data_IF_333657601859
#
_entry.id   IF_333657601859
#
_cell.length_a   1.000
_cell.length_b   1.000
_cell.length_c   1.000
_cell.angle_alpha   90.00
_cell.angle_beta   90.00
_cell.angle_gamma   90.00
#
_symmetry.space_group_name_H-M   'P 1'
#
loop_
_entity.id
_entity.type
_entity.pdbx_description
1 polymer ?
#
# COMPACT_ATOMS: atom_id res chain seq x y z
N UNK A 1 -14.48 91.76 -59.74
CA UNK A 1 -15.04 92.83 -58.97
C UNK A 1 -15.69 92.08 -57.99
N UNK A 2 -16.23 91.99 -56.69
CA UNK A 2 -16.73 91.84 -55.76
C UNK A 2 -15.60 90.61 -54.60
N UNK A 3 -14.82 91.06 -53.78
CA UNK A 3 -14.89 91.19 -52.52
C UNK A 3 -15.55 90.13 -51.78
N UNK A 4 -14.47 89.55 -50.57
CA UNK A 4 -14.66 88.94 -49.46
C UNK A 4 -15.64 88.01 -49.09
N UNK A 5 -15.28 86.77 -48.58
CA UNK A 5 -15.40 86.76 -46.85
C UNK A 5 -14.58 84.90 -46.59
N UNK A 6 -13.36 85.64 -45.48
CA UNK A 6 -12.90 84.61 -44.60
C UNK A 6 -13.36 83.79 -43.51
N UNK A 7 -14.27 82.67 -43.37
CA UNK A 7 -14.98 82.43 -42.42
C UNK A 7 -14.07 80.72 -42.18
N UNK A 8 -13.49 80.99 -40.99
CA UNK A 8 -12.40 79.65 -40.13
C UNK A 8 -13.27 78.91 -39.27
N UNK A 9 -13.56 77.87 -39.17
CA UNK A 9 -14.28 77.19 -38.96
C UNK A 9 -13.29 76.09 -38.19
N UNK A 10 -13.39 76.31 -36.73
CA UNK A 10 -12.71 76.02 -35.81
C UNK A 10 -13.68 73.86 -35.38
N UNK A 11 -12.73 73.36 -35.86
CA UNK A 11 -13.17 71.94 -35.69
C UNK A 11 -12.56 71.45 -33.87
N UNK A 12 -13.63 71.16 -32.97
CA UNK A 12 -13.73 70.73 -31.48
C UNK A 12 -13.06 69.13 -31.64
N UNK A 13 -12.06 69.18 -31.49
CA UNK A 13 -11.84 67.63 -30.69
C UNK A 13 -12.59 67.62 -30.01
N UNK A 14 -13.48 66.34 -29.87
CA UNK A 14 -13.76 66.04 -28.61
C UNK A 14 -13.43 64.59 -28.18
N UNK A 15 -12.61 65.04 -27.10
CA UNK A 15 -12.01 63.68 -26.31
C UNK A 15 -12.73 63.01 -25.75
N UNK A 16 -13.53 62.17 -26.38
CA UNK A 16 -14.50 60.99 -25.25
C UNK A 16 -13.81 60.64 -24.26
N UNK A 17 -13.99 60.88 -22.57
CA UNK A 17 -13.66 60.26 -21.56
C UNK A 17 -14.33 58.63 -21.72
N UNK A 18 -13.08 57.87 -21.52
CA UNK A 18 -13.42 56.29 -21.63
C UNK A 18 -13.10 56.07 -20.35
N UNK A 19 -13.55 56.29 -19.10
CA UNK A 19 -13.72 55.61 -17.81
C UNK A 19 -13.71 54.43 -17.78
N UNK A 20 -12.40 53.59 -17.98
CA UNK A 20 -12.50 51.94 -17.71
C UNK A 20 -12.89 51.48 -16.55
N UNK A 21 -13.88 51.67 -16.02
CA UNK A 21 -14.02 50.40 -14.71
C UNK A 21 -13.07 49.12 -14.85
N UNK A 22 -11.81 49.12 -14.32
CA UNK A 22 -10.94 48.14 -13.85
C UNK A 22 -11.59 47.40 -12.43
N UNK A 23 -12.85 46.59 -13.08
CA UNK A 23 -13.50 45.50 -12.25
C UNK A 23 -12.13 44.21 -11.55
N UNK A 24 -11.04 44.52 -10.73
CA UNK A 24 -10.23 43.63 -10.12
C UNK A 24 -10.67 42.52 -10.00
N UNK A 25 -10.59 41.53 -10.80
CA UNK A 25 -10.66 39.98 -10.73
C UNK A 25 -9.19 39.70 -9.99
N UNK A 26 -8.63 40.17 -8.65
CA UNK A 26 -7.55 40.17 -8.18
C UNK A 26 -8.33 38.96 -7.20
N UNK A 27 -9.41 38.00 -6.55
CA UNK A 27 -9.70 37.12 -5.83
C UNK A 27 -8.60 35.55 -6.27
N UNK A 28 -8.97 35.02 -7.37
CA UNK A 28 -8.85 33.65 -7.68
C UNK A 28 -6.88 33.89 -8.00
N UNK A 29 -6.38 34.40 -8.58
CA UNK A 29 -4.74 34.86 -8.68
C UNK A 29 -3.69 34.44 -7.63
N UNK A 30 -4.43 35.07 -6.42
CA UNK A 30 -3.48 35.43 -5.28
C UNK A 30 -3.21 33.91 -3.97
N UNK A 31 -4.52 32.96 -4.43
CA UNK A 31 -4.52 31.93 -3.66
C UNK A 31 -3.24 30.67 -4.15
N UNK A 32 -2.84 30.60 -5.53
CA UNK A 32 -1.81 30.18 -5.93
C UNK A 32 -0.78 30.75 -5.93
N UNK A 33 -0.15 32.03 -5.32
CA UNK A 33 1.26 32.85 -4.85
C UNK A 33 1.41 32.38 -3.41
N UNK A 34 -0.18 32.47 -2.79
CA UNK A 34 0.48 32.58 -1.39
C UNK A 34 -0.07 30.92 -0.35
N UNK A 35 0.15 30.11 -1.11
CA UNK A 35 -0.93 28.68 -0.75
C UNK A 35 0.77 27.86 -1.76
N UNK A 36 1.68 27.36 -0.89
CA UNK A 36 2.26 26.54 -1.28
C UNK A 36 2.24 24.97 -0.41
N UNK A 37 2.52 24.18 -1.21
CA UNK A 37 1.98 22.44 -0.51
C UNK A 37 3.48 21.17 -0.92
N UNK A 38 4.00 21.30 -0.26
CA UNK A 38 5.03 20.56 -0.24
C UNK A 38 4.62 18.93 0.06
N UNK A 39 5.56 18.03 -0.33
CA UNK A 39 5.26 16.32 0.07
C UNK A 39 6.06 16.86 1.59
N UNK A 40 6.01 16.67 2.59
CA UNK A 40 6.83 16.21 3.94
C UNK A 40 7.55 14.77 3.57
N UNK A 41 6.75 13.53 4.02
CA UNK A 41 6.59 12.54 3.37
C UNK A 41 5.89 11.16 2.88
N UNK A 42 6.14 10.27 2.24
CA UNK A 42 5.17 8.84 1.70
C UNK A 42 5.40 7.55 2.59
N UNK A 43 4.31 7.04 3.80
CA UNK A 43 4.22 6.01 4.28
C UNK A 43 3.67 4.84 3.83
N UNK A 44 3.78 3.83 4.03
CA UNK A 44 3.25 2.79 3.28
C UNK A 44 2.61 2.21 4.92
N UNK A 45 1.60 1.75 4.76
CA UNK A 45 0.96 1.40 6.22
C UNK A 45 -0.04 0.62 5.70
N UNK A 46 -0.09 -0.43 6.64
CA UNK A 46 -1.48 -1.85 6.54
C UNK A 46 -0.91 -2.67 5.45
N UNK A 47 0.29 -2.86 5.07
CA UNK A 47 0.65 -3.90 4.47
C UNK A 47 -0.02 -5.46 4.64
N UNK A 48 -0.46 -5.71 3.87
CA UNK A 48 -1.11 -7.53 3.87
C UNK A 48 -0.84 -7.96 2.79
N UNK A 49 -1.68 -9.42 2.54
CA UNK A 49 -1.64 -9.80 0.89
C UNK A 49 -3.15 -9.51 0.17
N UNK A 50 -3.73 -8.55 1.03
CA UNK A 50 -4.98 -7.92 0.30
C UNK A 50 -4.51 -6.17 -0.50
N UNK A 51 -3.35 -6.04 0.20
CA UNK A 51 -3.23 -4.59 -0.48
C UNK A 51 -2.28 -3.53 0.56
N UNK A 52 -2.16 -2.56 0.68
CA UNK A 52 -1.84 -1.27 1.40
C UNK A 52 -2.45 -0.51 1.25
N UNK A 53 -2.00 1.07 2.16
CA UNK A 53 -2.76 1.69 2.17
C UNK A 53 -1.04 3.04 2.15
N UNK A 54 -1.18 4.01 1.23
CA UNK A 54 -0.20 4.48 0.60
C UNK A 54 -0.22 5.89 1.18
N UNK A 55 0.11 6.43 1.94
CA UNK A 55 -0.56 7.92 2.60
C UNK A 55 0.76 8.84 2.46
N UNK A 56 0.52 9.75 1.21
CA UNK A 56 1.37 10.96 1.08
C UNK A 56 0.99 12.32 2.45
N UNK A 57 1.85 12.63 3.14
CA UNK A 57 1.85 13.39 4.36
C UNK A 57 2.03 15.19 3.50
N UNK A 58 1.31 15.89 3.45
CA UNK A 58 1.62 17.24 2.97
C UNK A 58 1.59 18.27 3.87
N UNK A 59 2.72 19.07 3.44
CA UNK A 59 2.67 20.61 4.62
C UNK A 59 2.04 21.46 3.83
N UNK A 60 1.06 22.01 3.91
CA UNK A 60 0.73 23.07 3.05
C UNK A 60 0.81 24.49 4.13
N UNK A 61 1.85 25.51 3.17
CA UNK A 61 2.32 26.50 3.96
C UNK A 61 1.53 27.40 3.79
N UNK A 62 0.69 28.63 3.93
CA UNK A 62 0.17 30.04 4.00
C UNK A 62 0.97 31.21 4.31
N UNK A 63 1.58 31.75 3.11
CA UNK A 63 2.12 33.26 3.22
C UNK A 63 1.71 34.10 3.41
N UNK A 64 0.02 33.97 2.88
CA UNK A 64 -0.76 35.44 3.19
C UNK A 64 -1.09 35.99 4.66
N UNK A 65 -1.64 37.03 4.58
CA UNK A 65 -1.98 37.67 5.90
C UNK A 65 -3.84 37.10 6.25
N UNK A 66 -4.08 36.40 5.42
CA UNK A 66 -5.64 35.58 5.61
C UNK A 66 -5.83 34.33 6.26
N UNK A 67 -6.51 33.88 6.52
CA UNK A 67 -7.14 32.63 6.54
C UNK A 67 -7.54 32.03 5.46
N UNK A 68 -7.13 31.15 4.98
CA UNK A 68 -7.65 29.96 4.28
C UNK A 68 -8.78 28.56 5.10
N UNK A 69 -9.24 27.66 3.99
CA UNK A 69 -10.08 26.78 4.66
C UNK A 69 -9.72 25.97 3.02
N UNK A 70 -9.37 24.65 3.36
CA UNK A 70 -9.09 23.19 2.53
C UNK A 70 -11.38 23.01 3.02
N UNK A 71 -11.24 22.86 1.60
CA UNK A 71 -13.19 22.42 1.44
C UNK A 71 -13.28 21.74 0.60
N UNK A 72 -12.51 21.40 -0.61
CA UNK A 72 -12.32 20.19 -1.15
C UNK A 72 -11.14 19.59 -1.61
N UNK A 73 -10.91 18.53 -2.49
CA UNK A 73 -10.29 18.10 -3.31
C UNK A 73 -10.28 17.30 -4.22
N UNK A 74 -9.46 16.79 -5.21
CA UNK A 74 -9.21 15.86 -6.20
C UNK A 74 -8.08 15.57 -6.70
N UNK A 75 -8.10 13.97 -7.14
CA UNK A 75 -6.92 13.99 -7.72
C UNK A 75 -7.11 12.55 -8.75
N UNK A 76 -5.99 12.33 -9.12
CA UNK A 76 -6.20 10.83 -9.98
C UNK A 76 -5.00 10.11 -9.28
N UNK A 77 -5.01 9.31 -9.25
CA UNK A 77 -4.01 8.18 -8.53
C UNK A 77 -3.42 7.22 -10.07
N UNK A 78 -2.46 7.35 -10.12
CA UNK A 78 -1.76 6.16 -11.78
C UNK A 78 -0.82 5.14 -11.14
N UNK A 79 -0.95 4.40 -11.53
CA UNK A 79 0.03 3.44 -11.13
C UNK A 79 0.63 2.50 -12.45
N UNK A 80 1.78 2.87 -12.52
CA UNK A 80 2.85 2.54 -14.15
C UNK A 80 1.94 3.96 -14.87
N UNK A 81 1.38 3.54 -15.72
CA UNK A 81 0.54 3.93 -16.80
C UNK A 81 -1.19 4.28 -16.72
N UNK A 82 -1.41 3.26 -15.97
CA UNK A 82 -2.96 3.53 -15.95
C UNK A 82 -3.92 4.07 -14.61
N UNK A 83 -4.56 4.85 -15.05
CA UNK A 83 -5.17 5.55 -14.27
C UNK A 83 -5.95 4.48 -13.00
N UNK A 84 -5.62 3.67 -11.84
CA UNK A 84 -6.01 3.19 -10.60
C UNK A 84 -7.36 3.95 -10.02
N UNK A 85 -7.38 5.03 -9.89
CA UNK A 85 -8.37 6.19 -9.00
C UNK A 85 -8.49 6.82 -8.99
N UNK A 86 -9.65 7.67 -9.84
CA UNK A 86 -10.27 9.34 -9.64
C UNK A 86 -11.24 9.61 -8.52
N UNK A 87 -10.85 11.08 -7.90
CA UNK A 87 -11.52 11.24 -6.64
C UNK A 87 -11.72 12.83 -6.63
N UNK A 88 -12.94 12.58 -6.47
CA UNK A 88 -13.49 14.33 -6.24
C UNK A 88 -14.41 14.21 -5.05
N UNK A 89 -14.00 15.30 -3.70
CA UNK A 89 -14.50 15.34 -2.56
C UNK A 89 -14.53 16.77 -2.41
N UNK A 90 -15.68 16.94 -1.90
CA UNK A 90 -15.81 18.27 -0.64
C UNK A 90 -15.64 17.94 0.57
N UNK A 91 -15.46 18.73 1.14
CA UNK A 91 -15.07 18.30 3.12
C UNK A 91 -16.28 18.87 3.61
N UNK A 92 -17.24 17.89 3.75
CA UNK A 92 -18.47 18.69 5.16
C UNK A 92 -17.62 19.70 6.44
N UNK A 93 -16.69 19.22 7.18
CA UNK A 93 -15.92 20.00 8.16
C UNK A 93 -14.19 20.69 7.44
N UNK A 94 -14.61 21.97 6.91
CA UNK A 94 -13.39 22.56 6.91
C UNK A 94 -12.55 22.56 7.39
N UNK A 95 -11.20 21.95 6.97
CA UNK A 95 -9.78 22.04 7.97
C UNK A 95 -9.15 23.85 7.55
N UNK A 96 -9.16 24.43 8.59
CA UNK A 96 -8.23 25.80 8.47
C UNK A 96 -6.76 25.48 8.43
N UNK A 97 -6.63 26.14 7.37
CA UNK A 97 -5.12 27.14 6.92
C UNK A 97 -4.66 28.25 7.33
N UNK A 98 -4.30 28.47 8.81
CA UNK A 98 -3.73 29.94 9.39
C UNK A 98 -2.96 30.77 8.33
N UNK A 99 -3.17 31.94 8.32
CA UNK A 99 -2.78 32.95 8.00
C UNK A 99 -1.16 32.79 8.50
N UNK A 100 -0.03 33.21 7.58
CA UNK A 100 1.25 33.13 7.95
C UNK A 100 1.41 31.95 9.07
N UNK A 101 1.09 30.51 8.28
CA UNK A 101 1.08 29.08 9.35
C UNK A 101 1.68 28.30 8.65
N UNK A 102 2.03 26.83 8.85
CA UNK A 102 1.85 25.66 8.12
C UNK A 102 0.95 25.00 8.59
N UNK A 103 0.30 24.09 8.32
CA UNK A 103 -0.57 23.14 8.74
C UNK A 103 0.03 21.96 7.82
N UNK A 104 0.11 20.23 8.81
CA UNK A 104 0.45 18.98 8.20
C UNK A 104 -1.26 18.36 7.58
N UNK A 105 -1.29 17.64 6.32
CA UNK A 105 -2.48 16.66 5.90
C UNK A 105 -1.87 15.61 5.73
N UNK A 106 -3.12 13.97 6.17
CA UNK A 106 -2.48 13.20 5.76
C UNK A 106 -3.30 12.90 4.41
N UNK A 107 -3.32 12.41 3.37
CA UNK A 107 -4.10 11.86 2.23
C UNK A 107 -3.60 10.39 2.12
N UNK A 108 -4.23 9.59 2.61
CA UNK A 108 -4.42 7.84 2.14
C UNK A 108 -4.53 8.01 0.88
N UNK A 109 -4.21 6.69 -0.09
CA UNK A 109 -4.33 6.04 -1.16
C UNK A 109 -4.72 4.30 -1.07
N UNK A 110 -6.04 3.51 -0.53
CA UNK A 110 -6.01 2.53 -0.32
C UNK A 110 -5.86 1.77 -1.68
N UNK A 111 -4.77 0.86 -1.67
CA UNK A 111 -4.54 0.29 -2.90
C UNK A 111 -4.66 -1.82 -2.50
N UNK A 112 -5.85 -1.89 -3.06
CA UNK A 112 -6.25 -3.43 -3.32
C UNK A 112 -5.32 -4.00 -4.71
N UNK A 113 -4.53 -5.35 -3.79
CA UNK A 113 -4.15 -6.19 -4.97
C UNK A 113 -4.77 -6.75 -5.90
N UNK A 114 -6.12 -7.27 -5.51
CA UNK A 114 -7.26 -7.55 -7.09
C UNK A 114 -7.77 -6.07 -7.49
N UNK A 115 -7.98 -5.35 -7.12
CA UNK A 115 -8.63 -4.25 -8.33
C UNK A 115 -6.98 -3.69 -9.04
N UNK A 116 -6.19 -3.74 -8.04
CA UNK A 116 -4.35 -3.44 -8.70
C UNK A 116 -4.23 -4.30 -10.00
N UNK A 117 -4.68 -5.80 -9.74
CA UNK A 117 -4.26 -6.90 -11.04
C UNK A 117 -5.19 -6.99 -11.88
N UNK A 118 -6.43 -6.74 -11.78
CA UNK A 118 -7.68 -6.39 -12.95
C UNK A 118 -6.96 -5.01 -13.97
N UNK A 119 -6.85 -3.80 -12.97
CA UNK A 119 -6.30 -3.10 -13.91
C UNK A 119 -5.20 -3.03 -14.47
N UNK A 120 -4.07 -3.98 -14.15
CA UNK A 120 -2.52 -3.69 -14.48
C UNK A 120 -2.45 -5.01 -14.04
N UNK A 121 -2.76 -5.75 -15.08
CA UNK A 121 -1.97 -7.05 -14.99
C UNK A 121 -0.84 -7.60 -15.34
N UNK A 122 -0.22 -6.66 -15.88
CA UNK A 122 2.00 -6.97 -16.11
C UNK A 122 2.42 -6.61 -14.44
N UNK A 123 1.42 -6.15 -13.32
CA UNK A 123 1.95 -5.89 -12.03
C UNK A 123 1.96 -7.25 -11.34
N UNK A 124 1.33 -8.46 -11.59
CA UNK A 124 1.26 -9.88 -10.86
C UNK A 124 2.56 -10.37 -10.88
N UNK A 125 3.66 -10.10 -11.58
CA UNK A 125 4.71 -10.97 -11.40
C UNK A 125 5.68 -9.89 -10.63
N UNK A 126 5.41 -8.10 -10.67
CA UNK A 126 6.62 -7.14 -10.34
C UNK A 126 6.92 -7.51 -8.65
N UNK A 127 7.77 -7.01 -8.24
CA UNK A 127 8.42 -6.76 -6.89
C UNK A 127 7.63 -5.54 -6.06
N UNK A 128 7.55 -4.27 -7.30
CA UNK A 128 6.97 -3.12 -6.82
C UNK A 128 6.29 -2.47 -8.14
N UNK A 129 5.31 -1.58 -7.44
CA UNK A 129 5.01 -1.09 -8.46
C UNK A 129 5.16 1.13 -8.50
N UNK A 130 5.52 1.81 -9.56
CA UNK A 130 5.38 3.13 -9.52
C UNK A 130 3.98 3.83 -9.49
N UNK A 131 4.14 5.13 -8.58
CA UNK A 131 2.71 5.59 -8.79
C UNK A 131 3.12 7.04 -8.66
N UNK A 132 1.84 7.86 -9.69
CA UNK A 132 1.69 9.20 -9.30
C UNK A 132 0.18 10.01 -8.80
N UNK A 133 0.48 10.49 -7.91
CA UNK A 133 -0.75 11.36 -7.46
C UNK A 133 -0.54 12.73 -7.59
N UNK A 134 -1.54 12.77 -8.86
CA UNK A 134 -2.03 14.58 -9.32
C UNK A 134 -3.27 15.32 -9.31
N UNK A 135 -3.25 16.20 -8.55
CA UNK A 135 -5.04 16.91 -7.98
C UNK A 135 -4.62 17.95 -7.91
N UNK A 136 -5.80 18.39 -7.33
CA UNK A 136 -5.89 19.59 -6.66
C UNK A 136 -6.53 19.96 -5.48
N UNK A 137 -6.22 21.27 -4.66
CA UNK A 137 -6.67 21.22 -3.09
C UNK A 137 -7.81 22.59 -3.63
N UNK A 138 -8.82 22.26 -2.63
CA UNK A 138 -9.88 23.73 -3.13
C UNK A 138 -9.88 24.44 -2.15
N UNK A 139 -9.12 25.83 -1.71
CA UNK A 139 -9.28 26.82 -0.93
C UNK A 139 -10.25 27.23 -0.40
N UNK A 140 -11.24 27.90 0.61
CA UNK A 140 -12.41 28.66 0.29
C UNK A 140 -12.21 29.22 1.80
N UNK A 141 -12.82 30.71 2.20
CA UNK A 141 -12.75 31.12 2.81
C UNK A 141 -13.58 30.82 4.26
N UNK A 142 -13.94 31.38 5.58
CA UNK A 142 -14.42 30.99 6.60
C UNK A 142 -15.98 30.32 6.43
N UNK A 143 -16.77 30.95 5.17
CA UNK A 143 -17.83 30.88 5.06
C UNK A 143 -18.00 29.60 3.66
N UNK A 144 -17.14 29.00 3.60
CA UNK A 144 -17.21 28.05 2.81
C UNK A 144 -16.88 28.27 1.01
N UNK A 145 -17.14 29.73 1.08
CA UNK A 145 -17.11 30.36 -0.75
C UNK A 145 -15.83 29.68 -1.31
N UNK A 146 -15.54 29.31 -1.98
CA UNK A 146 -13.89 29.06 -3.28
C UNK A 146 -13.75 30.43 -3.11
N UNK A 147 -12.34 30.21 -3.12
CA UNK A 147 -11.07 30.90 -3.18
C UNK A 147 -9.82 30.90 -4.58
N UNK A 148 -9.99 30.01 -4.57
CA UNK A 148 -8.49 29.53 -5.64
C UNK A 148 -8.69 27.88 -5.04
N UNK A 149 -7.97 27.32 -6.32
CA UNK A 149 -6.85 25.94 -6.30
C UNK A 149 -5.56 25.67 -6.46
N UNK A 150 -5.09 24.83 -5.38
CA UNK A 150 -3.67 25.07 -5.51
C UNK A 150 -3.90 23.51 -6.16
N UNK A 151 -2.72 23.40 -7.49
CA UNK A 151 -2.31 21.81 -8.07
C UNK A 151 -1.34 21.11 -7.09
N UNK A 152 -1.28 19.72 -7.01
CA UNK A 152 -0.58 19.16 -6.22
C UNK A 152 -0.24 17.76 -6.85
N UNK A 153 1.23 17.66 -7.40
CA UNK A 153 1.83 16.32 -8.10
C UNK A 153 3.06 15.56 -7.30
N UNK A 154 2.66 14.29 -6.71
CA UNK A 154 3.68 13.76 -6.47
C UNK A 154 3.54 12.76 -6.51
N UNK A 155 4.63 11.58 -6.74
CA UNK A 155 5.28 9.99 -7.40
C UNK A 155 5.92 9.38 -6.48
N UNK A 156 5.65 8.41 -6.13
CA UNK A 156 5.71 7.51 -5.53
C UNK A 156 6.19 6.14 -5.69
N UNK A 157 6.41 5.20 -4.91
CA UNK A 157 6.74 3.82 -5.54
C UNK A 157 6.29 2.90 -4.12
N UNK A 158 5.83 1.98 -3.99
CA UNK A 158 5.25 0.68 -3.21
C UNK A 158 5.11 -0.87 -3.52
N UNK A 159 5.80 -1.32 -2.38
CA UNK A 159 5.96 -2.99 -2.57
C UNK A 159 5.13 -3.74 -3.14
N UNK A 160 4.58 -4.89 -3.82
CA UNK A 160 4.17 -5.54 -4.44
C UNK A 160 4.13 -7.05 -3.54
N UNK A 161 3.60 -7.39 -2.28
CA UNK A 161 3.26 -8.39 -0.97
C UNK A 161 2.75 -9.98 -2.16
N UNK A 162 3.86 -10.65 -2.04
CA UNK A 162 3.60 -12.13 -2.59
C UNK A 162 3.55 -12.81 -1.17
N UNK A 163 2.32 -13.39 -0.92
CA UNK A 163 2.28 -14.56 0.25
C UNK A 163 3.88 -15.90 -0.15
N UNK A 164 4.37 -15.98 0.82
CA UNK A 164 5.84 -16.87 0.40
C UNK A 164 5.07 -18.05 0.22
N UNK A 165 5.26 -18.71 -0.49
CA UNK A 165 5.10 -20.30 -0.94
C UNK A 165 5.58 -20.97 -0.03
N UNK A 166 4.98 -22.04 0.48
CA UNK A 166 5.65 -23.05 1.12
C UNK A 166 4.89 -24.46 0.61
N UNK A 167 6.11 -25.85 0.78
CA UNK A 167 6.39 -27.21 0.31
C UNK A 167 6.86 -27.79 1.74
N UNK A 168 6.51 -29.47 1.73
CA UNK A 168 7.06 -30.36 2.89
C UNK A 168 8.18 -30.66 1.71
N UNK A 169 9.60 -30.29 2.59
CA UNK A 169 10.76 -30.41 1.30
C UNK A 169 11.27 -31.98 1.94
N UNK A 170 11.16 -32.52 3.32
CA UNK A 170 11.53 -33.33 3.71
C UNK A 170 10.75 -34.08 4.87
N UNK A 171 10.44 -35.42 4.97
CA UNK A 171 9.88 -36.33 5.53
C UNK A 171 10.82 -37.85 5.90
N UNK A 172 12.03 -37.74 6.70
CA UNK A 172 12.45 -38.32 7.14
C UNK A 172 12.37 -38.85 8.67
N UNK A 173 12.11 -40.48 8.95
CA UNK A 173 12.44 -41.21 9.65
C UNK A 173 13.97 -41.69 10.31
N UNK A 174 14.65 -40.75 11.22
CA UNK A 174 15.60 -41.12 11.84
C UNK A 174 16.15 -42.32 12.54
N UNK A 175 14.73 -42.67 13.33
CA UNK A 175 14.61 -44.03 14.48
C UNK A 175 13.28 -44.11 14.39
N UNK A 176 13.29 -45.49 14.23
CA UNK A 176 12.05 -46.29 14.52
C UNK A 176 12.24 -47.45 15.58
N UNK A 177 10.67 -47.56 16.82
CA UNK A 177 10.65 -48.72 17.39
C UNK A 177 9.31 -49.05 17.57
N UNK A 178 9.16 -50.07 18.27
CA UNK A 178 7.91 -50.57 18.75
C UNK A 178 6.90 -49.15 19.41
N UNK A 179 7.47 -48.61 20.34
CA UNK A 179 6.86 -47.71 20.86
C UNK A 179 6.88 -45.94 20.45
N UNK A 180 7.42 -46.06 19.21
CA UNK A 180 7.56 -44.58 18.51
C UNK A 180 8.64 -44.41 17.10
N UNK A 181 8.93 -43.03 17.41
CA UNK A 181 9.85 -42.83 16.08
C UNK A 181 9.98 -41.07 15.94
N UNK A 182 11.51 -41.09 15.50
CA UNK A 182 11.85 -39.40 15.84
C UNK A 182 11.88 -39.21 14.48
N UNK A 183 11.85 -38.43 13.85
CA UNK A 183 11.38 -37.72 12.82
C UNK A 183 11.98 -36.62 12.55
N UNK A 184 12.50 -36.04 11.09
CA UNK A 184 13.32 -35.22 10.33
C UNK A 184 12.49 -34.35 9.83
N UNK A 185 11.09 -33.28 9.60
CA UNK A 185 10.45 -33.44 9.13
C UNK A 185 10.46 -31.45 8.71
N UNK A 186 10.57 -30.98 7.57
CA UNK A 186 11.08 -29.93 6.88
C UNK A 186 9.90 -29.42 6.26
N UNK A 187 9.84 -28.15 6.45
CA UNK A 187 9.45 -27.78 4.96
C UNK A 187 10.12 -26.23 4.97
N UNK A 188 10.12 -25.87 3.12
CA UNK A 188 10.50 -25.02 2.70
C UNK A 188 9.70 -24.06 2.84
N UNK A 189 10.09 -23.07 3.18
CA UNK A 189 9.36 -21.48 2.58
C UNK A 189 10.04 -20.64 1.57
N UNK A 190 9.49 -20.54 0.42
CA UNK A 190 9.93 -19.47 -0.55
C UNK A 190 9.42 -17.85 -0.34
N UNK A 191 10.16 -16.98 -0.72
CA UNK A 191 9.95 -15.55 -0.56
C UNK A 191 10.11 -14.94 -1.69
N UNK A 192 8.95 -14.83 -2.53
CA UNK A 192 9.08 -13.96 -3.93
C UNK A 192 9.00 -12.57 -3.77
N UNK A 193 8.82 -12.11 -2.81
CA UNK A 193 9.00 -10.48 -2.61
C UNK A 193 10.53 -9.73 -2.42
N UNK A 194 10.46 -8.52 -2.98
CA UNK A 194 11.62 -7.77 -2.78
C UNK A 194 12.52 -7.67 -1.63
N UNK A 195 11.80 -8.26 -0.64
CA UNK A 195 12.33 -7.54 0.32
C UNK A 195 12.24 -8.59 1.61
N UNK A 196 12.83 -8.71 2.60
CA UNK A 196 13.24 -9.69 3.49
C UNK A 196 11.68 -9.42 4.97
N UNK A 197 11.76 -10.94 5.09
CA UNK A 197 10.36 -11.09 5.78
C UNK A 197 11.23 -12.27 7.05
N UNK A 198 10.56 -10.88 8.21
CA UNK A 198 11.40 -11.60 9.47
C UNK A 198 10.29 -12.71 10.25
N UNK A 199 10.25 -14.04 10.19
CA UNK A 199 9.30 -14.77 10.84
C UNK A 199 9.38 -15.34 12.18
N UNK A 200 8.71 -14.35 12.67
CA UNK A 200 8.51 -14.53 14.31
C UNK A 200 8.11 -15.90 14.89
N UNK A 201 6.98 -16.45 14.60
CA UNK A 201 6.42 -17.53 14.30
C UNK A 201 5.97 -18.09 13.91
N UNK A 202 5.94 -19.72 14.23
CA UNK A 202 5.50 -20.46 13.12
C UNK A 202 4.37 -21.58 14.18
N UNK A 203 3.13 -21.75 14.31
CA UNK A 203 2.21 -22.34 14.64
C UNK A 203 1.63 -23.48 13.80
N UNK A 204 2.11 -24.96 14.32
CA UNK A 204 1.74 -26.35 13.55
C UNK A 204 1.15 -26.98 13.36
N UNK A 205 0.88 -27.76 12.69
CA UNK A 205 -0.02 -29.04 12.78
C UNK A 205 0.18 -30.36 11.70
N UNK A 206 0.33 -31.45 11.81
CA UNK A 206 1.20 -32.42 10.83
C UNK A 206 -0.17 -33.65 11.05
N UNK A 207 -0.89 -34.05 9.99
CA UNK A 207 -1.29 -35.09 9.77
C UNK A 207 -1.18 -36.18 8.92
N UNK A 208 -1.13 -37.09 8.69
CA UNK A 208 -0.93 -38.32 8.15
C UNK A 208 -1.67 -39.34 8.01
N UNK A 209 -2.51 -39.28 7.01
CA UNK A 209 -3.54 -40.71 6.82
C UNK A 209 -4.73 -39.93 7.62
N UNK A 210 -5.00 -38.71 7.92
CA UNK A 210 -5.87 -38.48 8.93
C UNK A 210 -5.51 -38.51 10.16
N UNK A 211 -4.60 -38.94 10.90
CA UNK A 211 -4.08 -38.69 12.51
C UNK A 211 -3.36 -37.65 12.40
N UNK A 212 -3.12 -37.18 13.89
CA UNK A 212 -2.71 -35.85 13.95
C UNK A 212 -1.63 -36.71 14.42
N UNK A 213 0.02 -36.22 14.01
CA UNK A 213 1.11 -36.93 14.24
C UNK A 213 2.13 -35.80 15.42
N UNK A 214 1.75 -34.67 15.13
CA UNK A 214 2.69 -33.76 15.55
C UNK A 214 1.62 -32.26 15.82
N UNK A 215 2.11 -31.24 16.94
CA UNK A 215 1.34 -29.90 16.60
C UNK A 215 2.53 -29.50 17.40
N UNK A 216 2.94 -28.02 17.09
CA UNK A 216 3.78 -27.50 18.13
C UNK A 216 3.94 -25.86 17.60
N UNK A 217 4.81 -25.38 18.27
CA UNK A 217 5.08 -24.09 17.84
C UNK A 217 7.04 -23.75 18.05
N UNK A 218 7.28 -23.21 17.17
CA UNK A 218 8.77 -22.59 16.61
C UNK A 218 9.10 -21.41 16.67
N UNK A 219 10.17 -20.57 17.59
CA UNK A 219 10.16 -19.40 17.27
C UNK A 219 10.65 -19.06 15.99
N UNK A 220 10.69 -18.35 15.09
CA UNK A 220 10.99 -17.92 13.77
C UNK A 220 11.76 -17.33 13.63
N UNK A 221 13.22 -17.02 14.30
CA UNK A 221 13.93 -16.29 14.59
C UNK A 221 15.15 -16.14 13.48
N UNK A 222 14.83 -17.06 12.35
CA UNK A 222 15.07 -17.06 10.83
C UNK A 222 14.45 -15.93 9.92
N UNK A 223 15.43 -15.20 9.39
CA UNK A 223 14.81 -14.51 8.17
C UNK A 223 14.36 -15.70 7.23
N UNK A 224 13.80 -14.97 6.23
CA UNK A 224 13.26 -15.43 4.78
C UNK A 224 14.14 -14.44 3.96
N UNK A 225 15.25 -14.48 2.96
CA UNK A 225 15.39 -13.23 2.64
C UNK A 225 14.65 -13.17 1.46
N UNK A 226 15.18 -11.70 0.42
CA UNK A 226 14.68 -10.89 -0.42
C UNK A 226 14.81 -12.24 -1.40
N UNK A 227 13.97 -12.99 -2.26
CA UNK A 227 14.06 -13.49 -3.41
C UNK A 227 15.13 -14.85 -3.12
N UNK A 228 14.81 -15.36 -1.81
CA UNK A 228 15.23 -16.35 -1.40
C UNK A 228 14.23 -17.07 -0.88
N UNK A 229 14.79 -18.67 -0.14
CA UNK A 229 14.10 -19.70 0.52
C UNK A 229 14.98 -19.98 1.65
N UNK A 230 14.00 -20.41 2.31
CA UNK A 230 14.40 -21.56 3.63
C UNK A 230 14.00 -22.24 4.66
N UNK A 231 14.82 -23.56 4.67
CA UNK A 231 13.95 -24.85 5.76
C UNK A 231 13.89 -24.41 6.98
N UNK A 232 12.91 -24.66 7.26
CA UNK A 232 11.94 -24.93 8.89
C UNK A 232 12.43 -26.57 9.10
N UNK A 233 12.89 -26.48 10.36
CA UNK A 233 12.86 -28.25 11.03
C UNK A 233 11.86 -27.84 12.08
N UNK A 234 11.15 -28.84 12.02
CA UNK A 234 10.18 -28.97 13.01
C UNK A 234 10.56 -30.46 13.45
N UNK A 235 10.93 -30.48 14.52
CA UNK A 235 11.33 -31.97 15.62
C UNK A 235 9.72 -32.68 16.08
N UNK A 236 9.98 -34.23 15.42
CA UNK A 236 8.77 -34.64 16.01
C UNK A 236 9.11 -35.92 16.47
N UNK A 237 9.05 -36.47 17.67
CA UNK A 237 8.84 -37.20 18.50
C UNK A 237 7.65 -37.55 18.61
N UNK A 238 7.36 -38.87 17.89
CA UNK A 238 6.39 -39.70 18.23
C UNK A 238 6.24 -41.03 19.18
N UNK A 239 5.20 -41.15 19.62
CA UNK A 239 4.72 -42.02 20.32
C UNK A 239 3.51 -42.74 20.20
N UNK A 240 4.13 -44.26 20.15
CA UNK A 240 3.07 -45.12 19.00
C UNK A 240 1.69 -45.52 20.25
N UNK A 241 1.73 -45.53 21.92
CA UNK A 241 0.63 -45.61 22.55
C UNK A 241 -0.07 -44.56 22.54
N UNK A 242 0.52 -43.47 22.38
CA UNK A 242 -0.07 -42.33 22.49
C UNK A 242 -1.55 -42.26 21.05
N UNK A 243 -0.44 -42.00 20.10
CA UNK A 243 -1.24 -41.83 18.37
C UNK A 243 -2.02 -43.00 17.87
N UNK A 244 -1.69 -44.51 18.80
CA UNK A 244 -2.57 -45.75 18.12
C UNK A 244 -1.47 -46.34 17.47
N UNK A 245 -1.85 -47.33 17.43
CA UNK A 245 -0.64 -48.61 17.02
C UNK A 245 -1.00 -48.36 15.12
N UNK A 246 -2.12 -48.32 14.62
CA UNK A 246 -2.12 -48.07 13.15
C UNK A 246 -1.29 -46.80 12.39
N UNK A 247 -1.15 -45.80 13.15
CA UNK A 247 0.04 -44.87 12.46
C UNK A 247 1.45 -45.33 12.62
N UNK A 248 2.13 -46.48 13.17
CA UNK A 248 2.72 -46.94 12.99
C UNK A 248 3.22 -47.38 11.50
N UNK A 249 1.97 -48.05 11.04
CA UNK A 249 1.72 -48.60 9.56
C UNK A 249 2.01 -47.52 8.33
N UNK A 250 1.39 -46.37 8.50
CA UNK A 250 2.17 -45.48 7.61
C UNK A 250 3.19 -45.25 7.72
N UNK A 251 4.53 -45.39 8.62
CA UNK A 251 5.84 -45.25 8.24
C UNK A 251 6.49 -46.61 7.48
N UNK A 252 6.01 -47.90 7.11
CA UNK A 252 6.03 -48.77 6.40
C UNK A 252 6.19 -48.52 5.01
N UNK A 253 5.54 -47.33 4.51
CA UNK A 253 5.14 -47.12 3.18
C UNK A 253 6.33 -46.68 2.62
N UNK A 254 6.13 -46.46 1.12
CA UNK A 254 7.50 -46.11 0.78
C UNK A 254 6.72 -43.89 0.37
N UNK A 255 5.59 -44.07 0.94
CA UNK A 255 4.80 -42.62 0.25
C UNK A 255 3.80 -42.87 1.65
N UNK A 256 3.52 -41.27 1.85
CA UNK A 256 2.32 -41.32 2.47
C UNK A 256 1.41 -39.97 2.58
N UNK A 257 0.26 -39.52 2.31
CA UNK A 257 -0.44 -38.53 2.45
C UNK A 257 -0.42 -37.80 3.84
N UNK A 258 0.62 -36.60 3.41
CA UNK A 258 0.92 -35.81 4.54
C UNK A 258 -0.16 -34.32 4.26
N UNK A 259 -0.74 -33.95 5.46
CA UNK A 259 -1.71 -32.42 5.68
C UNK A 259 -0.82 -31.68 6.54
N UNK A 260 -0.25 -30.44 6.04
CA UNK A 260 1.01 -29.69 7.07
C UNK A 260 -0.30 -28.22 7.03
N UNK A 261 -0.57 -27.91 8.32
CA UNK A 261 -1.31 -26.66 8.66
C UNK A 261 -0.75 -25.64 9.38
N UNK A 262 -0.69 -24.40 9.03
CA UNK A 262 0.33 -23.73 9.94
C UNK A 262 0.25 -22.05 10.56
N UNK A 263 -0.29 -21.42 11.33
CA UNK A 263 -0.26 -19.93 11.15
C UNK A 263 1.47 -19.40 11.63
N UNK A 264 1.94 -18.73 10.50
CA UNK A 264 3.45 -17.83 10.47
C UNK A 264 2.52 -16.57 10.24
N UNK A 265 3.46 -15.75 12.05
CA UNK A 265 3.58 -14.48 12.19
C UNK A 265 4.97 -14.47 11.64
N UNK A 266 4.63 -13.13 10.28
CA UNK A 266 5.76 -12.91 10.01
C UNK A 266 6.02 -11.21 10.77
N UNK A 267 6.92 -10.44 9.71
CA UNK A 267 7.57 -9.24 10.72
C UNK A 267 7.88 -8.39 9.41
N UNK A 268 7.72 -7.46 8.77
CA UNK A 268 8.32 -6.51 7.71
C UNK A 268 8.50 -5.28 8.33
N UNK A 269 9.07 -4.48 7.49
CA UNK A 269 9.52 -2.83 7.86
C UNK A 269 8.00 -2.36 7.63
N UNK A 270 6.93 -2.69 7.29
CA UNK A 270 5.66 -2.00 7.00
C UNK A 270 4.41 -2.57 8.77
N UNK A 271 5.32 -3.47 8.92
CA UNK A 271 4.05 -4.07 10.08
C UNK A 271 4.09 -5.90 10.36
N UNK A 272 3.21 -6.36 11.23
CA UNK A 272 3.48 -7.56 11.36
C UNK A 272 1.75 -7.94 10.80
N UNK A 273 2.20 -9.56 10.17
CA UNK A 273 0.78 -10.21 9.41
C UNK A 273 0.93 -11.61 9.78
N UNK A 274 -0.03 -12.11 9.99
CA UNK A 274 -0.07 -13.92 9.88
C UNK A 274 -0.55 -14.57 8.98
N UNK A 275 -0.11 -15.55 8.12
CA UNK A 275 -0.03 -16.19 7.49
C UNK A 275 -0.69 -17.77 7.72
N UNK A 276 -2.01 -18.09 6.84
CA UNK A 276 -2.17 -19.23 7.25
C UNK A 276 -2.10 -20.16 5.93
N UNK A 277 -1.72 -21.40 6.39
CA UNK A 277 -1.27 -22.34 5.60
C UNK A 277 -1.59 -23.84 5.53
N UNK A 278 -2.11 -23.95 4.27
CA UNK A 278 -2.44 -25.46 4.57
C UNK A 278 -2.35 -26.34 3.22
N UNK A 279 -1.45 -27.09 3.32
CA UNK A 279 -0.59 -28.35 2.48
C UNK A 279 -1.13 -29.56 2.66
N UNK A 280 -1.16 -30.20 1.54
CA UNK A 280 -1.86 -31.80 1.50
C UNK A 280 -0.72 -32.58 -0.05
N UNK A 281 -0.20 -33.19 0.68
CA UNK A 281 0.86 -33.61 -0.54
C UNK A 281 1.30 -35.14 -0.26
N UNK A 282 1.02 -36.05 -1.34
CA UNK A 282 1.84 -37.10 -1.11
C UNK A 282 3.40 -36.84 -1.06
N UNK A 283 4.34 -37.30 0.10
CA UNK A 283 5.65 -37.05 0.86
C UNK A 283 5.83 -38.57 0.70
N UNK A 284 7.43 -38.73 -0.02
CA UNK A 284 8.29 -39.93 0.09
C UNK A 284 8.65 -40.31 1.87
N UNK A 285 8.66 -40.89 2.03
CA UNK A 285 9.24 -41.67 3.30
C UNK A 285 10.45 -41.98 3.33
N UNK A 286 11.58 -40.93 3.46
CA UNK A 286 13.06 -41.27 3.76
C UNK A 286 13.73 -42.01 5.03
N UNK A 287 14.02 -43.11 5.16
CA UNK A 287 15.09 -44.15 6.19
C UNK A 287 16.28 -44.05 6.44
#
# INVERSE_FOLDING_TARGET
MVIRKKKKSVIIFIIGLISVFFLANHSLADVKKDIKVDLESKVIQDLSPEGLTLTFYLKIINSSSKDYYLASYDYRFIVQQAEYLKMSTSLEDLIKVPARQEIFIAWPVKVTYQHLFDTIPSLENELKAVCYLSGRLGLANRKGKLKGQVPVAFSGEFPLFKKPKARISKFKINQISIGGADIDFRVLFINENGFELLVDRIKYKILIGGHKIGEGEISGDKNLPPQGEKEFHLPLLLNFFELGREVAGFFQLAEVNCRFSAEVEIRTVWGRMTLPYNLESKVAIEK
#
